data_IF_477778611584
#
_entry.id   IF_477778611584
#
_cell.length_a   1.000
_cell.length_b   1.000
_cell.length_c   1.000
_cell.angle_alpha   90.00
_cell.angle_beta   90.00
_cell.angle_gamma   90.00
#
_symmetry.space_group_name_H-M   'P 1'
#
loop_
_entity.id
_entity.type
_entity.pdbx_description
1 polymer ?
#
# COMPACT_ATOMS: atom_id res chain seq x y z
N UNK A 1 -7.27 -19.28 -0.27
CA UNK A 1 -8.98 -19.53 -0.02
C UNK A 1 -9.37 -19.17 0.93
N UNK A 2 -10.63 -19.03 1.50
CA UNK A 2 -11.89 -18.45 2.11
C UNK A 2 -11.58 -19.61 3.03
N UNK A 3 -12.21 -19.41 4.60
CA UNK A 3 -12.04 -20.66 5.17
C UNK A 3 -11.04 -20.77 6.08
N UNK A 4 -9.75 -20.60 5.65
CA UNK A 4 -8.05 -21.17 6.28
C UNK A 4 -7.85 -20.15 7.28
N UNK A 5 -8.02 -21.10 8.62
CA UNK A 5 -7.62 -19.81 9.49
C UNK A 5 -5.79 -20.02 9.52
N UNK A 6 -5.28 -18.60 10.62
CA UNK A 6 -4.00 -18.96 10.44
C UNK A 6 -3.58 -18.30 11.58
N UNK A 7 -2.84 -18.84 12.23
CA UNK A 7 -2.26 -18.36 13.45
C UNK A 7 -0.96 -16.96 13.44
N UNK A 8 -2.03 -15.97 14.58
CA UNK A 8 -0.82 -14.76 14.15
C UNK A 8 0.12 -15.12 14.94
N UNK A 9 1.66 -14.78 14.24
CA UNK A 9 3.07 -15.22 15.38
C UNK A 9 2.81 -14.48 16.79
N UNK A 10 3.24 -14.89 17.56
CA UNK A 10 3.49 -14.31 19.13
C UNK A 10 2.38 -14.00 19.54
N UNK A 11 1.27 -14.59 19.60
CA UNK A 11 -0.33 -13.94 19.84
C UNK A 11 -0.95 -15.05 19.97
N UNK A 12 -1.90 -14.81 21.06
CA UNK A 12 -2.89 -16.07 21.51
C UNK A 12 -4.42 -15.97 19.89
N UNK A 13 -3.54 -14.66 19.03
CA UNK A 13 -5.14 -14.67 18.07
C UNK A 13 -4.55 -15.64 16.92
N UNK A 14 -5.80 -16.11 16.20
CA UNK A 14 -6.01 -16.30 14.88
C UNK A 14 -6.65 -15.50 13.92
N UNK A 15 -6.45 -15.80 12.57
CA UNK A 15 -7.11 -14.92 11.03
C UNK A 15 -7.79 -16.01 10.67
N UNK A 16 -9.20 -15.69 10.35
CA UNK A 16 -9.65 -16.58 8.94
C UNK A 16 -10.33 -15.72 8.05
N UNK A 17 -10.17 -15.77 6.47
CA UNK A 17 -10.92 -14.98 5.79
C UNK A 17 -12.10 -15.68 5.73
N UNK A 18 -12.89 -14.90 6.08
CA UNK A 18 -14.03 -14.81 5.40
C UNK A 18 -14.64 -14.22 3.77
N UNK A 19 -13.74 -13.41 3.18
CA UNK A 19 -14.25 -12.81 2.15
C UNK A 19 -12.98 -12.32 1.52
N UNK A 20 -12.32 -12.56 -0.03
CA UNK A 20 -11.34 -11.93 -0.56
C UNK A 20 -11.58 -11.31 -1.80
N UNK A 21 -11.35 -10.31 -2.22
CA UNK A 21 -11.70 -9.38 -3.47
C UNK A 21 -10.20 -9.29 -4.23
N UNK A 22 -9.57 -9.24 -4.96
CA UNK A 22 -8.57 -8.93 -5.62
C UNK A 22 -8.23 -7.86 -6.26
N UNK A 23 -9.40 -7.48 -7.04
CA UNK A 23 -9.70 -5.89 -6.78
C UNK A 23 -11.27 -5.63 -5.99
N UNK A 24 -11.58 -4.42 -5.43
CA UNK A 24 -12.77 -4.12 -5.27
C UNK A 24 -12.94 -2.48 -5.29
N UNK A 25 -14.04 -1.90 -5.18
CA UNK A 25 -14.34 -0.40 -4.73
C UNK A 25 -14.83 -0.65 -3.79
N UNK A 26 -14.09 0.31 -2.51
CA UNK A 26 -14.93 0.55 -1.83
C UNK A 26 -15.67 1.77 -1.59
N UNK A 27 -16.44 1.73 -0.57
CA UNK A 27 -17.94 3.29 -0.97
C UNK A 27 -18.77 2.83 0.29
N UNK A 28 -19.72 3.96 0.64
CA UNK A 28 -20.26 3.72 1.60
C UNK A 28 -21.84 3.29 0.79
N UNK A 29 -22.51 2.52 1.63
CA UNK A 29 -23.95 1.99 1.59
C UNK A 29 -24.92 2.99 0.77
N UNK A 30 -25.04 3.10 0.05
CA UNK A 30 -26.47 4.06 -0.65
C UNK A 30 -27.66 3.99 -0.48
N UNK A 31 -28.59 4.89 0.08
CA UNK A 31 -29.88 4.29 -0.04
C UNK A 31 -30.60 3.96 -1.63
N UNK A 32 -31.23 2.40 -0.87
CA UNK A 32 -31.34 2.21 -2.25
C UNK A 32 -30.66 0.51 -3.07
N UNK A 33 -30.01 0.22 -2.21
CA UNK A 33 -29.31 -0.95 -2.49
C UNK A 33 -28.44 -1.47 -0.98
N UNK A 34 -29.22 -1.93 -0.31
CA UNK A 34 -28.02 -2.09 1.04
C UNK A 34 -27.42 -3.53 0.83
N UNK A 35 -26.02 -3.50 0.41
CA UNK A 35 -24.84 -4.46 0.14
C UNK A 35 -24.61 -4.64 1.78
N UNK A 36 -24.97 -5.75 2.27
CA UNK A 36 -25.01 -6.37 3.41
C UNK A 36 -23.46 -6.41 3.95
N UNK A 37 -22.55 -5.82 4.35
CA UNK A 37 -20.99 -5.69 4.70
C UNK A 37 -21.41 -6.91 5.66
N UNK A 38 -20.35 -8.09 5.73
CA UNK A 38 -19.78 -9.22 6.53
C UNK A 38 -18.84 -8.51 7.84
N UNK A 39 -18.65 -7.19 7.94
CA UNK A 39 -18.46 -7.00 8.96
C UNK A 39 -18.73 -5.89 9.87
N UNK A 40 -18.18 -7.24 11.79
CA UNK A 40 -18.75 -6.54 12.56
C UNK A 40 -18.53 -5.55 13.31
N UNK A 41 -17.07 -5.12 13.10
CA UNK A 41 -16.41 -4.19 13.96
C UNK A 41 -15.39 -3.83 13.02
N UNK A 42 -14.71 -2.18 13.86
CA UNK A 42 -13.65 -1.57 13.06
C UNK A 42 -14.59 -0.58 12.46
N UNK A 43 -13.61 0.32 11.06
CA UNK A 43 -13.83 1.37 10.83
C UNK A 43 -15.01 1.43 9.78
N UNK A 44 -15.39 0.05 9.00
CA UNK A 44 -16.07 -0.27 7.84
C UNK A 44 -18.09 -0.33 8.49
N UNK A 45 -17.98 -0.48 9.86
CA UNK A 45 -19.07 -0.53 10.58
C UNK A 45 -19.45 1.05 11.46
N UNK A 46 -17.97 1.53 11.60
CA UNK A 46 -18.54 3.09 12.20
C UNK A 46 -18.72 4.30 11.23
N UNK A 47 -18.51 3.28 10.05
CA UNK A 47 -18.84 4.33 8.69
C UNK A 47 -19.48 4.27 7.23
N UNK A 48 -19.93 2.99 7.93
CA UNK A 48 -21.04 2.13 7.18
C UNK A 48 -20.53 1.89 5.36
N UNK A 49 -19.03 1.36 5.44
CA UNK A 49 -18.24 0.98 4.60
C UNK A 49 -19.42 -0.28 3.93
N UNK A 50 -19.09 -0.45 2.75
CA UNK A 50 -19.43 -1.39 1.78
C UNK A 50 -18.34 -1.48 0.69
N UNK A 51 -18.25 -3.03 0.15
CA UNK A 51 -17.12 -3.31 -0.72
C UNK A 51 -18.01 -3.99 -1.69
N UNK A 52 -17.90 -3.63 -3.48
CA UNK A 52 -17.92 -3.85 -5.16
C UNK A 52 -17.37 -4.78 -5.36
N UNK A 53 -17.21 -5.73 -5.94
CA UNK A 53 -16.21 -6.76 -6.42
C UNK A 53 -15.81 -5.64 -7.77
N UNK A 54 -14.28 -5.87 -8.47
CA UNK A 54 -14.39 -5.13 -9.56
C UNK A 54 -13.56 -6.31 -9.80
N UNK A 55 -13.66 -6.52 -11.91
CA UNK A 55 -12.45 -6.87 -12.09
C UNK A 55 -10.88 -6.37 -12.00
N UNK A 56 -10.52 -7.76 -12.06
CA UNK A 56 -8.88 -7.11 -11.97
C UNK A 56 -7.95 -6.61 -13.35
N UNK A 57 -7.44 -5.57 -13.47
CA UNK A 57 -6.93 -4.71 -14.15
C UNK A 57 -5.64 -5.07 -14.32
N UNK A 58 -4.63 -5.45 -15.15
CA UNK A 58 -3.66 -5.87 -15.73
C UNK A 58 -2.97 -4.17 -16.34
N UNK A 59 -3.49 -3.00 -16.32
CA UNK A 59 -3.09 -1.77 -17.07
C UNK A 59 -1.80 -1.46 -16.20
N UNK A 60 -1.14 -0.75 -16.86
CA UNK A 60 0.52 -0.57 -16.14
C UNK A 60 0.00 0.57 -15.13
N UNK A 61 -0.77 1.33 -15.23
CA UNK A 61 -1.40 2.86 -14.88
C UNK A 61 -2.21 2.42 -13.66
N UNK A 62 -3.14 1.45 -13.57
CA UNK A 62 -4.13 0.89 -12.64
C UNK A 62 -3.45 0.39 -11.67
N UNK A 63 -4.14 0.48 -10.15
CA UNK A 63 -3.57 -0.19 -9.18
C UNK A 63 -4.78 -1.58 -8.50
N UNK A 64 -4.93 -2.43 -8.83
CA UNK A 64 -6.06 -3.16 -7.76
C UNK A 64 -6.03 -2.87 -6.70
N UNK A 65 -7.73 -2.32 -5.82
CA UNK A 65 -7.83 -2.77 -4.58
C UNK A 65 -7.78 -3.78 -4.03
N UNK A 66 -6.99 -4.91 -3.57
CA UNK A 66 -7.22 -6.05 -2.77
C UNK A 66 -7.87 -5.74 -1.48
N UNK A 67 -9.02 -6.30 -0.79
CA UNK A 67 -9.33 -5.90 0.12
C UNK A 67 -10.37 -7.42 0.92
N UNK A 68 -10.43 -7.50 1.96
CA UNK A 68 -10.59 -8.71 2.47
C UNK A 68 -11.50 -8.16 3.90
N UNK A 69 -12.85 -9.66 3.91
CA UNK A 69 -13.31 -9.15 5.16
C UNK A 69 -12.36 -11.15 6.06
N UNK A 70 -12.04 -10.64 7.41
CA UNK A 70 -11.40 -10.90 8.06
C UNK A 70 -12.14 -11.12 9.48
N UNK A 71 -12.50 -12.24 10.07
CA UNK A 71 -12.69 -12.86 11.11
C UNK A 71 -11.65 -12.93 11.73
N UNK A 72 -11.41 -12.61 13.42
CA UNK A 72 -10.58 -12.51 14.11
C UNK A 72 -10.87 -13.31 15.54
N UNK A 73 -10.08 -14.12 15.75
CA UNK A 73 -10.22 -15.16 16.69
C UNK A 73 -9.61 -15.36 18.07
N UNK A 74 -9.83 -15.59 18.88
CA UNK A 74 -9.15 -16.00 20.26
C UNK A 74 -9.33 -17.22 21.02
N UNK A 75 -8.82 -17.79 21.83
CA UNK A 75 -8.83 -18.88 22.24
C UNK A 75 -10.32 -18.97 23.07
N UNK A 76 -11.00 -17.43 23.07
CA UNK A 76 -12.49 -17.54 24.04
C UNK A 76 -13.46 -17.87 22.66
N UNK A 77 -12.97 -17.56 21.51
CA UNK A 77 -13.64 -17.41 20.57
C UNK A 77 -13.87 -16.30 19.37
N UNK A 78 -14.72 -16.00 19.04
CA UNK A 78 -14.41 -14.91 17.65
C UNK A 78 -14.71 -13.31 18.60
N UNK A 79 -13.86 -12.52 18.30
CA UNK A 79 -13.83 -11.29 18.51
C UNK A 79 -14.32 -10.45 17.56
N UNK A 80 -14.79 -10.89 16.45
CA UNK A 80 -15.89 -10.54 15.25
C UNK A 80 -14.93 -10.11 13.66
N UNK A 81 -15.62 -9.59 13.06
CA UNK A 81 -14.95 -9.60 11.63
C UNK A 81 -14.61 -8.05 10.84
N UNK A 82 -13.73 -7.61 10.17
CA UNK A 82 -13.26 -6.42 10.05
C UNK A 82 -13.03 -6.68 8.45
N UNK A 83 -12.81 -5.48 7.75
CA UNK A 83 -12.50 -5.10 6.37
C UNK A 83 -11.51 -4.68 6.34
N UNK A 84 -10.51 -4.99 5.99
CA UNK A 84 -9.26 -4.58 5.93
C UNK A 84 -8.71 -4.64 4.08
N UNK A 85 -8.05 -3.48 3.32
CA UNK A 85 -7.79 -3.27 2.64
C UNK A 85 -6.86 -3.09 2.04
N UNK A 86 -6.06 -2.92 0.91
CA UNK A 86 -4.32 -2.30 0.57
C UNK A 86 -4.09 -0.64 0.48
N UNK A 87 -5.55 -0.28 0.17
CA UNK A 87 -5.66 1.31 0.30
C UNK A 87 -5.70 1.53 2.17
N UNK A 88 -4.44 1.75 1.96
CA UNK A 88 -4.11 2.84 3.49
C UNK A 88 -3.84 4.24 3.56
N UNK A 89 -5.14 4.65 3.62
CA UNK A 89 -5.29 6.18 3.90
C UNK A 89 -6.23 6.57 5.04
N UNK A 90 -6.03 8.23 5.12
CA UNK A 90 -7.17 9.03 6.55
C UNK A 90 -8.48 8.28 6.42
N UNK A 91 -9.14 7.48 5.33
CA UNK A 91 -10.42 7.03 4.89
C UNK A 91 -10.46 5.61 5.78
N UNK A 92 -9.33 5.12 5.45
CA UNK A 92 -9.32 3.60 6.30
C UNK A 92 -8.03 2.95 6.84
N UNK A 93 -7.46 3.44 8.10
CA UNK A 93 -6.58 3.42 8.38
C UNK A 93 -6.32 2.15 9.28
N UNK A 94 -5.49 1.33 9.76
CA UNK A 94 -5.18 0.14 10.26
C UNK A 94 -6.29 -0.43 10.82
N UNK A 95 -6.73 -1.47 11.89
CA UNK A 95 -7.83 -1.97 12.49
C UNK A 95 -7.11 -2.29 13.81
N UNK A 96 -7.68 -1.75 14.93
CA UNK A 96 -7.29 -2.34 16.07
C UNK A 96 -8.34 -3.43 16.65
N UNK A 97 -7.84 -4.15 17.21
CA UNK A 97 -7.98 -5.72 17.89
C UNK A 97 -7.67 -5.24 19.28
N UNK A 98 -8.51 -5.09 20.16
CA UNK A 98 -8.56 -4.99 21.50
C UNK A 98 -8.71 -6.78 21.96
N UNK A 99 -7.63 -7.35 22.90
CA UNK A 99 -8.08 -8.70 24.02
C UNK A 99 -7.42 -8.51 25.16
N UNK A 100 -8.32 -8.33 25.96
CA UNK A 100 -8.02 -7.68 27.72
C UNK A 100 -7.31 -6.31 27.31
N UNK A 101 -6.20 -6.19 28.12
CA UNK A 101 -4.98 -5.18 27.90
C UNK A 101 -4.12 -4.60 27.13
N UNK A 102 -4.40 -5.88 26.48
CA UNK A 102 -3.31 -5.37 24.72
C UNK A 102 -4.06 -5.28 23.38
N UNK A 103 -3.75 -4.79 22.60
CA UNK A 103 -4.33 -4.21 21.25
C UNK A 103 -3.15 -4.51 20.33
N UNK A 104 -4.01 -5.01 18.89
CA UNK A 104 -3.13 -5.25 17.81
C UNK A 104 -3.48 -4.34 16.67
N UNK A 105 -2.79 -4.05 16.01
CA UNK A 105 -3.10 -3.26 14.88
C UNK A 105 -3.26 -4.49 13.34
N UNK A 106 -4.17 -4.44 12.57
CA UNK A 106 -4.05 -5.40 11.44
C UNK A 106 -4.40 -4.63 10.45
N UNK A 107 -3.87 -4.89 9.32
CA UNK A 107 -3.98 -3.88 7.83
C UNK A 107 -3.55 -5.15 7.15
N UNK A 108 -3.73 -4.82 5.40
CA UNK A 108 -4.02 -5.54 4.92
C UNK A 108 -2.80 -4.95 3.63
N UNK A 109 -1.61 -5.17 3.37
CA UNK A 109 -0.34 -4.76 3.11
C UNK A 109 -0.23 -5.30 1.90
N UNK A 110 0.38 -4.64 0.58
CA UNK A 110 1.09 -5.84 -0.37
C UNK A 110 2.70 -5.83 0.21
N UNK A 111 3.57 -7.40 -0.32
CA UNK A 111 4.14 -8.10 -0.12
C UNK A 111 5.54 -6.91 -0.42
N UNK A 112 6.27 -6.82 0.57
CA UNK A 112 7.38 -5.61 0.17
C UNK A 112 8.22 -6.71 -0.60
N UNK A 113 9.11 -6.77 -1.34
CA UNK A 113 10.36 -6.96 -1.45
C UNK A 113 11.40 -6.15 -1.42
N UNK A 114 12.58 -6.68 -0.41
CA UNK A 114 13.52 -6.08 0.02
C UNK A 114 14.65 -6.33 -1.42
N UNK A 115 15.70 -5.51 -1.59
CA UNK A 115 17.06 -4.92 -2.71
C UNK A 115 17.89 -5.36 -1.71
N UNK A 116 18.94 -5.76 -2.11
CA UNK A 116 20.13 -5.56 -1.02
C UNK A 116 20.50 -4.56 -2.04
N UNK A 117 20.31 -3.24 -1.91
CA UNK A 117 21.00 -1.74 -1.89
C UNK A 117 20.12 -1.02 -1.70
N UNK A 118 20.24 0.23 -2.02
CA UNK A 118 19.30 1.59 -1.04
C UNK A 118 19.92 2.55 -2.22
N UNK A 119 18.49 3.57 -2.78
CA UNK A 119 18.99 3.99 -3.44
C UNK A 119 18.91 5.81 -2.73
N UNK A 120 19.93 6.43 -2.65
CA UNK A 120 19.82 8.40 -2.08
C UNK A 120 19.69 9.26 -2.90
N UNK A 121 18.38 9.84 -2.87
CA UNK A 121 18.54 11.23 -3.82
C UNK A 121 19.55 12.48 -3.65
N UNK A 122 20.47 12.50 -4.69
CA UNK A 122 21.92 13.39 -4.00
C UNK A 122 21.42 14.88 -4.27
N UNK A 123 20.60 14.77 -5.61
CA UNK A 123 20.61 16.72 -5.95
C UNK A 123 19.38 16.06 -6.85
N UNK A 124 18.34 16.82 -6.73
CA UNK A 124 17.38 17.47 -7.68
C UNK A 124 17.63 18.60 -8.44
N UNK A 125 17.62 18.63 -10.01
CA UNK A 125 17.70 19.47 -10.62
C UNK A 125 16.07 19.98 -11.62
N UNK A 126 15.54 21.07 -11.57
CA UNK A 126 14.66 21.28 -13.13
C UNK A 126 15.35 22.46 -13.64
N UNK A 127 15.02 22.60 -14.90
CA UNK A 127 14.97 23.60 -15.26
C UNK A 127 14.31 23.90 -16.23
N UNK A 128 13.72 25.57 -16.27
CA UNK A 128 12.73 25.65 -17.06
C UNK A 128 12.95 26.46 -18.33
N UNK A 129 12.26 26.98 -18.90
CA UNK A 129 12.39 27.69 -20.28
C UNK A 129 12.47 29.01 -19.95
N UNK A 130 13.49 29.69 -20.78
CA UNK A 130 13.40 30.97 -20.17
C UNK A 130 12.56 32.01 -20.48
N UNK A 131 11.94 32.48 -19.39
CA UNK A 131 10.83 33.37 -19.34
C UNK A 131 9.33 32.84 -19.18
N UNK A 132 9.48 31.43 -18.97
CA UNK A 132 8.29 30.73 -18.25
C UNK A 132 8.40 29.76 -17.14
N UNK A 133 7.53 29.37 -16.53
CA UNK A 133 7.08 28.51 -15.30
C UNK A 133 7.05 26.97 -15.95
N UNK A 134 7.63 26.64 -17.52
CA UNK A 134 7.50 25.14 -18.11
C UNK A 134 8.63 24.66 -18.00
N UNK A 135 9.02 23.54 -17.53
CA UNK A 135 9.85 22.78 -17.33
C UNK A 135 10.15 22.26 -18.30
N UNK A 136 11.55 22.42 -19.11
CA UNK A 136 11.93 21.43 -20.28
C UNK A 136 13.03 20.17 -19.62
N UNK A 137 13.44 20.06 -18.62
CA UNK A 137 14.40 19.65 -18.20
C UNK A 137 14.09 18.94 -16.56
N UNK A 138 14.36 18.15 -16.28
CA UNK A 138 14.32 17.33 -15.03
C UNK A 138 15.59 15.77 -14.46
N UNK A 139 16.14 16.46 -13.80
CA UNK A 139 17.63 15.50 -13.53
C UNK A 139 17.55 15.10 -12.10
N UNK A 140 18.06 13.64 -11.52
CA UNK A 140 18.18 13.26 -10.39
C UNK A 140 19.36 12.55 -9.99
N UNK A 141 20.33 13.20 -9.31
CA UNK A 141 21.99 12.52 -9.27
C UNK A 141 21.44 11.57 -7.94
N UNK A 142 21.63 10.62 -7.97
CA UNK A 142 21.47 9.44 -7.11
C UNK A 142 23.13 8.97 -6.70
N UNK A 143 22.63 8.62 -5.37
CA UNK A 143 23.98 7.52 -5.35
C UNK A 143 23.29 6.26 -4.79
N UNK A 144 23.61 5.03 -5.07
CA UNK A 144 23.61 3.69 -4.93
C UNK A 144 24.52 2.93 -3.63
N UNK A 145 23.58 3.08 -3.07
CA UNK A 145 24.35 2.26 -1.71
C UNK A 145 24.46 0.64 -1.98
N UNK A 146 25.20 -0.57 -2.41
CA UNK A 146 25.33 -1.70 -1.90
C UNK A 146 25.47 -2.38 -0.74
N UNK A 147 24.58 -3.18 -0.27
CA UNK A 147 24.42 -3.35 0.93
C UNK A 147 25.89 -4.50 1.47
N UNK A 148 26.84 -4.97 1.50
CA UNK A 148 27.86 -5.39 1.71
C UNK A 148 28.75 -5.35 1.02
N UNK A 149 28.66 -3.59 0.38
CA UNK A 149 29.68 -3.25 -0.49
C UNK A 149 30.08 -1.95 -0.02
N UNK A 150 31.55 -1.46 -0.02
CA UNK A 150 31.78 0.28 0.56
C UNK A 150 32.16 0.81 -1.05
N UNK A 151 31.53 0.24 -2.29
CA UNK A 151 31.59 0.65 -3.51
C UNK A 151 29.93 1.26 -3.65
N UNK A 152 30.23 2.81 -3.34
CA UNK A 152 29.04 3.23 -3.91
C UNK A 152 28.93 3.61 -5.56
N UNK A 153 27.65 3.44 -6.21
CA UNK A 153 27.59 4.21 -7.98
C UNK A 153 26.93 4.93 -7.71
N UNK A 154 27.71 6.34 -8.17
CA UNK A 154 27.19 7.80 -8.48
C UNK A 154 26.06 7.54 -9.67
N UNK A 155 25.26 7.90 -10.33
CA UNK A 155 24.45 7.95 -11.16
C UNK A 155 23.60 9.21 -11.36
N UNK A 156 22.76 9.80 -12.87
CA UNK A 156 22.39 10.17 -13.30
C UNK A 156 20.91 10.57 -13.54
N UNK A 157 19.90 10.45 -13.87
CA UNK A 157 18.85 10.07 -14.23
C UNK A 157 17.98 11.10 -14.65
N UNK A 158 17.65 11.37 -15.89
CA UNK A 158 17.35 12.49 -16.50
C UNK A 158 16.15 12.00 -17.66
N UNK A 159 15.77 12.83 -18.53
CA UNK A 159 14.53 12.81 -19.42
C UNK A 159 15.39 11.93 -20.09
N UNK A 160 14.67 10.34 -20.34
CA UNK A 160 14.75 9.26 -21.49
C UNK A 160 16.06 8.95 -21.36
N UNK A 161 16.85 8.78 -19.99
CA UNK A 161 18.51 8.30 -19.59
C UNK A 161 17.96 7.79 -18.23
N UNK A 162 17.28 6.92 -18.17
CA UNK A 162 17.05 5.80 -16.81
C UNK A 162 18.04 5.39 -16.19
N UNK A 163 18.37 5.01 -15.12
CA UNK A 163 19.14 3.82 -14.41
C UNK A 163 18.87 2.68 -14.73
N UNK A 164 19.52 2.14 -15.16
CA UNK A 164 19.31 0.27 -14.99
C UNK A 164 20.33 -0.44 -14.16
N UNK A 165 19.96 -0.82 -12.97
CA UNK A 165 20.39 -1.28 -12.04
C UNK A 165 19.43 -2.99 -11.86
N UNK A 166 20.27 -3.79 -11.36
CA UNK A 166 20.22 -5.18 -10.82
C UNK A 166 18.76 -5.54 -11.03
N UNK A 167 18.24 -5.83 -12.82
CA UNK A 167 17.27 -5.88 -13.14
C UNK A 167 16.36 -5.08 -13.21
N UNK A 168 16.48 -3.46 -12.33
CA UNK A 168 14.95 -2.85 -12.48
C UNK A 168 16.13 -1.52 -13.23
N UNK A 169 14.72 -0.63 -13.57
CA UNK A 169 14.55 0.61 -14.29
C UNK A 169 13.63 1.52 -13.70
N UNK A 170 15.41 2.39 -13.07
CA UNK A 170 14.41 3.58 -12.59
C UNK A 170 14.46 5.44 -13.55
N UNK A 171 13.30 5.59 -13.81
CA UNK A 171 12.92 6.63 -14.41
C UNK A 171 12.70 8.09 -13.62
N UNK A 172 12.81 9.21 -13.83
CA UNK A 172 12.08 10.42 -13.76
C UNK A 172 10.95 10.47 -13.51
N UNK A 173 9.98 10.29 -12.78
CA UNK A 173 8.15 10.24 -12.81
C UNK A 173 7.68 11.39 -12.71
N UNK A 174 8.00 12.40 -11.32
CA UNK A 174 7.27 13.11 -10.67
C UNK A 174 8.65 13.93 -9.91
N UNK A 175 8.43 15.52 -9.34
CA UNK A 175 8.66 15.85 -7.91
C UNK A 175 7.57 16.50 -7.28
N UNK A 176 7.65 16.95 -6.19
CA UNK A 176 7.10 17.55 -5.20
C UNK A 176 6.80 19.04 -5.07
N UNK A 177 6.04 19.59 -5.10
CA UNK A 177 5.66 21.15 -5.19
C UNK A 177 6.36 21.51 -4.57
N UNK A 178 7.21 21.23 -3.50
CA UNK A 178 8.09 21.99 -2.43
C UNK A 178 9.23 21.82 -2.66
N UNK A 179 10.04 21.51 -3.95
CA UNK A 179 11.79 21.50 -4.73
C UNK A 179 12.55 20.79 -3.41
N UNK A 180 11.38 20.02 -2.47
CA UNK A 180 12.77 18.90 -1.93
C UNK A 180 12.72 17.93 -1.92
N UNK A 181 11.87 17.40 -2.89
CA UNK A 181 11.96 15.75 -3.73
C UNK A 181 11.70 15.55 -4.67
#
# INVERSE_FOLDING_TARGET
KAGKEVNVPDSPLSIRTVNYYPNAQIGRATDGNPVKSPATKGAAVKMGIVVTPAAVTYAENEINTATAYIEVLSPQGSLGTWLVSNVIDDRFPPQLVELGEKSWEIALRLKRHYYPFEIELVDFSHEKYPGTEIPFNFSSEIMVHQENSSKNQKALIYMNHPLRYEGLTFYQASFANDDRT
#
